data_IF_296057987950
#
_entry.id   IF_296057987950
#
_cell.length_a   1.000
_cell.length_b   1.000
_cell.length_c   1.000
_cell.angle_alpha   90.00
_cell.angle_beta   90.00
_cell.angle_gamma   90.00
#
_symmetry.space_group_name_H-M   'P 1'
#
loop_
_entity.id
_entity.type
_entity.pdbx_description
1 polymer ?
#
# COMPACT_ATOMS: atom_id res chain seq x y z
N UNK A 1 38.18 -55.33 -32.80
CA UNK A 1 38.43 -54.14 -33.04
C UNK A 1 37.04 -53.09 -33.29
N UNK A 2 36.71 -52.27 -32.89
CA UNK A 2 36.57 -51.45 -31.22
C UNK A 2 35.26 -51.48 -30.43
N UNK A 3 34.35 -52.13 -29.99
CA UNK A 3 34.02 -51.17 -28.46
C UNK A 3 32.76 -50.49 -28.75
N UNK A 4 31.21 -50.66 -28.18
CA UNK A 4 30.57 -49.82 -27.54
C UNK A 4 31.02 -48.55 -26.53
N UNK A 5 30.37 -47.83 -26.40
CA UNK A 5 29.77 -47.36 -25.13
C UNK A 5 28.09 -46.69 -25.46
N UNK A 6 27.14 -47.11 -24.98
CA UNK A 6 26.29 -46.78 -23.91
C UNK A 6 26.30 -45.74 -23.22
N UNK A 7 25.71 -44.44 -23.59
CA UNK A 7 25.60 -43.43 -22.41
C UNK A 7 24.20 -43.18 -21.56
N UNK A 8 24.47 -43.74 -20.68
CA UNK A 8 23.54 -43.99 -18.97
C UNK A 8 22.89 -42.43 -19.17
N UNK A 9 21.51 -42.24 -18.78
CA UNK A 9 21.17 -40.52 -18.44
C UNK A 9 21.22 -40.84 -17.14
N UNK A 10 22.07 -40.78 -16.25
CA UNK A 10 21.70 -40.18 -15.02
C UNK A 10 21.39 -39.07 -14.17
N UNK A 11 20.10 -38.44 -14.14
CA UNK A 11 19.99 -37.20 -13.74
C UNK A 11 18.51 -37.06 -13.04
N UNK A 12 17.53 -37.64 -12.67
CA UNK A 12 16.43 -37.22 -11.80
C UNK A 12 16.16 -37.35 -10.18
N UNK A 13 17.27 -36.78 -9.67
CA UNK A 13 16.99 -37.35 -8.04
C UNK A 13 17.11 -36.09 -7.07
N UNK A 14 17.80 -35.03 -7.68
CA UNK A 14 18.27 -33.84 -6.95
C UNK A 14 17.03 -32.68 -6.66
N UNK A 15 16.48 -32.53 -7.71
CA UNK A 15 15.44 -31.49 -7.30
C UNK A 15 14.04 -31.02 -6.21
N UNK A 16 13.53 -32.35 -5.87
CA UNK A 16 12.70 -33.28 -5.13
C UNK A 16 13.34 -33.09 -3.36
N UNK A 17 14.48 -33.09 -3.33
CA UNK A 17 14.93 -33.16 -1.66
C UNK A 17 15.23 -31.62 -1.24
N UNK A 18 15.22 -30.70 -2.31
CA UNK A 18 15.47 -29.36 -1.79
C UNK A 18 14.21 -28.21 -1.29
N UNK A 19 12.65 -29.54 -2.03
CA UNK A 19 11.64 -28.62 -1.19
C UNK A 19 11.16 -29.05 0.19
N UNK A 20 11.09 -30.49 0.10
CA UNK A 20 10.77 -31.13 1.27
C UNK A 20 12.05 -30.54 2.54
N UNK A 21 12.69 -30.15 2.85
CA UNK A 21 13.91 -30.33 3.74
C UNK A 21 13.76 -28.08 3.75
N UNK A 22 12.94 -27.54 3.03
CA UNK A 22 12.52 -26.34 3.27
C UNK A 22 11.14 -26.30 4.21
N UNK A 23 10.31 -27.14 4.08
CA UNK A 23 9.08 -27.43 4.68
C UNK A 23 9.40 -28.08 6.21
N UNK A 24 10.19 -29.08 6.54
CA UNK A 24 10.61 -29.06 7.60
C UNK A 24 11.07 -27.84 8.81
N UNK A 25 12.22 -27.17 7.95
CA UNK A 25 12.93 -26.05 8.36
C UNK A 25 11.86 -24.80 9.26
N UNK A 26 10.33 -25.07 8.41
CA UNK A 26 9.47 -23.71 9.12
C UNK A 26 8.53 -24.28 10.32
N UNK A 27 8.48 -25.84 10.30
CA UNK A 27 7.72 -26.15 11.40
C UNK A 27 8.90 -26.33 12.66
N UNK A 28 9.54 -26.62 12.30
CA UNK A 28 10.65 -26.96 13.75
C UNK A 28 10.86 -25.31 14.21
N UNK A 29 10.32 -24.61 13.38
CA UNK A 29 10.89 -22.59 14.08
C UNK A 29 9.70 -22.37 14.85
N UNK A 30 8.56 -23.12 14.91
CA UNK A 30 7.11 -22.67 15.47
C UNK A 30 6.80 -23.43 16.86
N UNK A 31 7.96 -24.49 16.85
CA UNK A 31 7.53 -25.03 17.76
C UNK A 31 8.68 -25.04 18.84
N UNK A 32 9.16 -23.92 18.96
CA UNK A 32 10.46 -24.07 19.93
C UNK A 32 10.33 -22.85 21.06
N UNK A 33 9.24 -21.91 20.82
CA UNK A 33 8.83 -21.00 21.92
C UNK A 33 7.72 -20.94 22.89
N UNK A 34 7.85 -22.53 23.25
CA UNK A 34 7.07 -23.40 24.67
C UNK A 34 7.88 -24.04 25.30
N UNK A 35 8.67 -23.66 26.32
CA UNK A 35 9.08 -23.77 27.37
C UNK A 35 10.34 -23.23 28.40
N UNK A 36 10.06 -23.02 29.55
CA UNK A 36 10.19 -22.77 30.92
C UNK A 36 10.33 -21.23 31.57
N UNK A 37 9.35 -21.24 32.44
CA UNK A 37 9.50 -21.38 33.82
C UNK A 37 8.37 -21.32 34.35
N UNK A 38 8.72 -22.01 35.81
CA UNK A 38 7.53 -22.66 36.37
C UNK A 38 7.40 -21.25 38.02
N UNK A 39 5.97 -20.99 38.17
CA UNK A 39 5.63 -20.56 39.72
C UNK A 39 5.54 -19.58 40.01
N UNK A 40 3.72 -19.32 39.55
CA UNK A 40 2.70 -18.83 40.60
C UNK A 40 1.52 -19.00 40.45
N UNK A 41 1.08 -20.04 41.33
CA UNK A 41 -0.08 -20.32 41.81
C UNK A 41 -1.45 -19.29 41.66
N UNK A 42 -2.13 -18.98 40.97
CA UNK A 42 -3.16 -17.70 41.23
C UNK A 42 -4.47 -18.80 42.13
N UNK A 43 -4.54 -18.30 43.17
CA UNK A 43 -5.34 -18.59 44.34
C UNK A 43 -6.87 -18.03 44.06
N UNK A 44 -7.73 -18.83 43.61
CA UNK A 44 -9.26 -18.48 43.30
C UNK A 44 -9.90 -18.61 44.30
N UNK A 45 -10.27 -17.40 45.03
CA UNK A 45 -10.76 -16.96 45.92
C UNK A 45 -11.91 -15.93 45.73
N UNK A 46 -13.12 -16.31 45.90
CA UNK A 46 -14.25 -14.91 45.94
C UNK A 46 -13.78 -14.21 46.48
N UNK A 47 -14.15 -12.35 46.03
CA UNK A 47 -13.57 -11.16 46.36
C UNK A 47 -15.29 -10.92 47.15
N UNK A 48 -15.52 -10.67 48.26
CA UNK A 48 -17.27 -10.16 48.39
C UNK A 48 -16.92 -8.39 47.73
N UNK A 49 -18.24 -8.40 47.91
CA UNK A 49 -18.57 -7.00 46.70
C UNK A 49 -19.31 -6.41 48.41
N UNK A 50 -18.46 -5.52 48.65
CA UNK A 50 -18.74 -4.52 50.22
C UNK A 50 -19.17 -3.17 49.38
N UNK A 51 -20.57 -3.11 49.31
CA UNK A 51 -21.20 -1.36 49.11
C UNK A 51 -21.12 -0.99 50.11
N UNK A 52 -20.39 0.10 50.09
CA UNK A 52 -20.49 1.26 51.15
C UNK A 52 -20.42 2.87 50.26
N UNK A 53 -21.72 3.39 51.15
CA UNK A 53 -21.47 4.84 51.03
C UNK A 53 -20.97 5.81 50.95
N UNK A 54 -21.00 7.04 49.88
CA UNK A 54 -20.12 8.26 50.04
C UNK A 54 -19.45 8.92 50.99
N UNK A 55 -18.97 9.49 50.95
CA UNK A 55 -18.56 11.02 51.17
C UNK A 55 -17.49 11.64 50.40
N UNK A 56 -17.44 12.74 50.47
CA UNK A 56 -16.91 13.88 49.42
C UNK A 56 -15.95 14.69 48.98
N UNK A 57 -15.26 13.85 48.01
CA UNK A 57 -13.71 14.66 47.57
C UNK A 57 -13.95 15.62 47.58
N UNK A 58 -12.46 16.54 48.39
CA UNK A 58 -12.23 17.44 48.96
C UNK A 58 -11.67 17.76 47.73
N UNK A 59 -12.10 19.50 46.77
CA UNK A 59 -11.07 19.87 45.60
C UNK A 59 -9.83 19.79 45.86
N UNK A 60 -8.81 18.85 44.85
CA UNK A 60 -7.98 19.33 44.73
C UNK A 60 -7.61 20.56 43.67
N UNK A 61 -7.31 21.87 44.07
CA UNK A 61 -7.42 23.09 43.39
C UNK A 61 -6.03 23.60 43.03
N UNK A 62 -5.39 22.89 42.10
CA UNK A 62 -4.13 22.70 42.10
C UNK A 62 -3.56 22.13 40.56
N UNK A 63 -4.16 22.36 39.45
CA UNK A 63 -3.50 22.04 38.17
C UNK A 63 -2.90 23.67 37.43
N UNK A 64 -1.74 24.06 37.45
CA UNK A 64 -1.33 25.05 36.75
C UNK A 64 -1.99 25.28 35.11
N UNK A 65 -2.78 26.14 35.23
CA UNK A 65 -3.86 26.34 33.98
C UNK A 65 -2.86 25.66 32.79
N UNK A 66 -3.83 24.25 32.14
CA UNK A 66 -3.10 24.42 30.85
C UNK A 66 -3.26 24.97 29.88
N UNK A 67 -2.15 25.54 29.31
CA UNK A 67 -2.55 26.56 28.21
C UNK A 67 -3.77 26.27 26.92
N UNK A 68 -4.47 27.17 27.21
CA UNK A 68 -5.57 27.16 26.16
C UNK A 68 -5.16 26.87 24.85
N UNK A 69 -5.44 25.59 24.73
CA UNK A 69 -5.06 25.12 22.69
C UNK A 69 -6.32 25.69 22.33
N UNK A 70 -5.84 26.81 21.51
CA UNK A 70 -6.87 27.48 20.45
C UNK A 70 -7.61 26.57 19.83
N UNK A 71 -8.27 26.72 19.85
CA UNK A 71 -9.58 25.72 18.96
C UNK A 71 -9.76 26.54 17.74
N UNK A 72 -8.54 25.89 16.93
CA UNK A 72 -8.84 26.24 15.32
C UNK A 72 -10.07 26.07 15.02
N UNK A 73 -10.86 27.11 14.72
CA UNK A 73 -12.11 27.47 14.14
C UNK A 73 -12.12 26.80 12.65
N UNK A 74 -13.10 26.94 12.13
CA UNK A 74 -13.29 26.74 10.58
C UNK A 74 -12.17 27.62 9.53
N UNK A 75 -10.78 27.14 8.68
CA UNK A 75 -10.16 28.17 8.54
C UNK A 75 -10.82 29.14 7.18
N UNK A 76 -10.86 30.28 7.30
CA UNK A 76 -11.56 31.51 6.27
C UNK A 76 -10.95 31.02 5.25
N UNK A 77 -11.23 31.53 3.62
CA UNK A 77 -10.96 31.31 2.10
C UNK A 77 -9.22 32.56 2.69
N UNK A 78 -8.96 33.18 3.18
CA UNK A 78 -8.01 34.11 3.11
C UNK A 78 -7.12 33.42 4.02
N UNK A 79 -7.27 32.89 5.00
CA UNK A 79 -6.29 32.16 5.78
C UNK A 79 -5.81 30.99 4.66
N UNK A 80 -6.43 29.95 4.13
CA UNK A 80 -6.30 29.14 3.44
C UNK A 80 -5.03 29.56 2.09
N UNK A 81 -5.55 30.74 1.41
CA UNK A 81 -4.63 31.36 0.71
C UNK A 81 -3.59 31.94 1.24
N UNK A 82 -3.69 32.54 2.28
CA UNK A 82 -2.26 32.66 3.10
C UNK A 82 -1.30 31.36 2.92
N UNK A 83 -1.89 30.26 3.57
CA UNK A 83 -1.28 28.59 3.67
C UNK A 83 -0.62 28.32 2.44
N UNK A 84 -1.59 28.45 1.35
CA UNK A 84 -1.15 28.19 0.02
C UNK A 84 0.36 28.89 -0.08
N UNK A 85 0.02 30.18 -0.52
CA UNK A 85 1.30 30.77 -0.44
C UNK A 85 2.41 31.06 0.42
N UNK A 86 2.47 30.74 1.57
CA UNK A 86 3.52 30.54 2.61
C UNK A 86 4.30 29.09 2.29
N UNK A 87 3.10 27.71 2.42
CA UNK A 87 3.69 26.83 1.07
C UNK A 87 4.59 26.48 0.55
N UNK A 88 4.06 27.38 -0.81
CA UNK A 88 4.88 27.20 -2.01
C UNK A 88 6.33 28.04 -1.77
N UNK A 89 6.58 29.23 -0.92
CA UNK A 89 7.50 29.73 -0.70
C UNK A 89 9.23 28.44 0.34
N UNK A 90 8.48 27.25 0.73
CA UNK A 90 9.24 26.26 1.16
C UNK A 90 10.32 25.46 -0.21
N UNK A 91 11.50 25.67 0.19
CA UNK A 91 12.32 24.73 -0.92
C UNK A 91 11.59 23.52 -1.36
N UNK A 92 12.19 23.76 -2.45
CA UNK A 92 11.54 21.62 -3.02
C UNK A 92 12.38 21.67 -4.68
N UNK A 93 12.51 20.58 -4.58
CA UNK A 93 14.16 19.89 -5.67
C UNK A 93 13.20 19.28 -7.24
N UNK A 94 13.48 19.22 -7.67
CA UNK A 94 13.54 18.38 -9.26
C UNK A 94 12.71 17.31 -9.10
N UNK A 95 13.63 16.87 -7.92
CA UNK A 95 13.31 14.92 -7.33
C UNK A 95 11.82 15.06 -7.39
N UNK A 96 10.88 16.19 -5.96
CA UNK A 96 9.65 16.48 -5.79
C UNK A 96 9.01 16.83 -6.68
N UNK A 97 9.14 17.27 -7.75
CA UNK A 97 8.25 17.77 -9.12
C UNK A 97 8.01 16.46 -9.78
N UNK A 98 9.32 15.63 -10.20
CA UNK A 98 9.23 14.73 -11.01
C UNK A 98 7.96 12.90 -10.10
N UNK A 99 8.27 13.21 -8.86
CA UNK A 99 7.65 12.44 -7.87
C UNK A 99 5.72 12.45 -8.30
N UNK A 100 5.87 13.56 -7.78
CA UNK A 100 4.16 14.74 -7.90
C UNK A 100 3.74 14.27 -9.26
N UNK A 101 4.23 14.97 -10.80
CA UNK A 101 3.80 14.56 -12.14
C UNK A 101 4.06 12.54 -12.28
N UNK A 102 4.64 11.88 -11.72
CA UNK A 102 4.58 10.30 -11.96
C UNK A 102 3.88 9.96 -11.27
N UNK A 103 3.30 10.20 -9.61
CA UNK A 103 2.43 9.83 -9.22
C UNK A 103 1.51 9.71 -9.57
N UNK A 104 1.02 10.67 -10.56
CA UNK A 104 -0.57 11.46 -10.59
C UNK A 104 -0.91 10.22 -11.84
N UNK A 105 0.13 9.78 -12.74
CA UNK A 105 0.24 8.97 -14.15
C UNK A 105 -0.29 7.38 -13.18
N UNK A 106 0.56 7.43 -12.39
CA UNK A 106 0.99 5.96 -11.45
C UNK A 106 -0.71 5.86 -10.95
N UNK A 107 -1.22 6.84 -10.10
CA UNK A 107 -2.47 6.51 -9.71
C UNK A 107 -3.93 6.73 -10.38
N UNK A 108 -3.62 7.38 -11.69
CA UNK A 108 -4.80 7.06 -12.56
C UNK A 108 -4.76 6.14 -13.09
N UNK A 109 -4.07 5.16 -13.16
CA UNK A 109 -3.96 3.68 -13.43
C UNK A 109 -4.95 3.07 -13.04
N UNK A 110 -4.61 2.99 -11.21
CA UNK A 110 -4.98 2.49 -10.42
C UNK A 110 -6.83 2.72 -10.32
N UNK A 111 -7.05 3.75 -10.64
CA UNK A 111 -8.67 4.11 -10.82
C UNK A 111 -8.93 3.70 -12.08
N UNK A 112 -8.28 3.63 -13.15
CA UNK A 112 -9.02 2.88 -14.23
C UNK A 112 -9.30 1.32 -13.73
N UNK A 113 -8.18 0.48 -13.89
CA UNK A 113 -8.06 -0.48 -13.16
C UNK A 113 -9.80 -0.98 -12.45
N UNK A 114 -9.53 -0.07 -11.00
CA UNK A 114 -10.69 -0.38 -10.14
C UNK A 114 -11.96 0.33 -10.59
N UNK A 115 -12.28 0.63 -11.57
CA UNK A 115 -13.33 1.59 -12.44
C UNK A 115 -14.28 -0.43 -12.98
N UNK A 116 -13.19 -0.87 -13.94
CA UNK A 116 -13.59 -2.20 -13.90
C UNK A 116 -14.40 -2.91 -13.19
N UNK A 117 -14.34 -3.04 -12.10
CA UNK A 117 -15.12 -4.35 -10.99
C UNK A 117 -16.59 -3.92 -11.08
N UNK A 118 -17.28 -2.96 -11.26
CA UNK A 118 -18.51 -2.75 -11.03
C UNK A 118 -19.41 -3.52 -12.16
N UNK A 119 -18.67 -3.79 -13.46
CA UNK A 119 -19.09 -4.84 -14.41
C UNK A 119 -18.37 -5.47 -14.58
N UNK A 120 -17.53 -6.14 -13.84
CA UNK A 120 -16.67 -7.74 -13.94
C UNK A 120 -17.08 -8.58 -12.61
N UNK A 121 -17.04 -7.88 -11.68
CA UNK A 121 -17.75 -8.95 -10.39
C UNK A 121 -18.96 -8.83 -9.83
N UNK A 122 -19.51 -9.46 -9.49
CA UNK A 122 -20.67 -9.80 -8.12
C UNK A 122 -19.89 -9.74 -6.43
N UNK A 123 -18.45 -9.61 -6.37
CA UNK A 123 -17.70 -9.90 -5.21
C UNK A 123 -17.98 -8.20 -4.62
N UNK A 124 -18.55 -8.28 -3.55
CA UNK A 124 -18.88 -7.13 -2.51
C UNK A 124 -17.71 -7.13 -1.96
N UNK A 125 -16.84 -7.75 -1.10
CA UNK A 125 -15.42 -7.52 -0.98
C UNK A 125 -14.48 -6.53 -2.28
N UNK A 126 -14.39 -7.19 -3.29
CA UNK A 126 -13.32 -6.58 -4.30
C UNK A 126 -14.23 -5.30 -4.86
N UNK A 127 -15.58 -5.17 -4.72
CA UNK A 127 -16.38 -3.97 -4.94
C UNK A 127 -16.18 -2.70 -3.94
N UNK A 128 -16.24 -3.25 -2.80
CA UNK A 128 -15.85 -1.97 -1.86
C UNK A 128 -14.15 -1.67 -1.37
N UNK A 129 -13.55 -2.77 -2.23
CA UNK A 129 -11.73 -2.66 -2.16
C UNK A 129 -11.47 -1.39 -3.12
N UNK A 130 -11.94 -1.71 -4.62
CA UNK A 130 -12.08 -0.84 -5.86
C UNK A 130 -12.59 0.57 -5.85
N UNK A 131 -13.82 0.79 -4.83
CA UNK A 131 -14.47 2.26 -4.45
C UNK A 131 -13.96 2.88 -3.65
N UNK A 132 -12.80 2.18 -2.51
CA UNK A 132 -11.80 2.58 -1.62
C UNK A 132 -10.77 3.66 -2.55
N UNK A 133 -9.95 2.50 -3.42
CA UNK A 133 -9.00 3.29 -4.06
C UNK A 133 -9.18 4.47 -5.06
N UNK A 134 -10.91 4.12 -5.80
CA UNK A 134 -11.01 5.39 -6.62
C UNK A 134 -11.18 6.43 -5.53
N UNK A 135 -11.97 6.48 -4.52
CA UNK A 135 -12.11 7.87 -3.61
C UNK A 135 -10.74 8.32 -3.05
N UNK A 136 -9.60 7.12 -2.70
CA UNK A 136 -8.20 7.61 -2.14
C UNK A 136 -7.84 8.79 -3.37
N UNK A 137 -7.31 7.64 -4.52
CA UNK A 137 -6.37 7.95 -5.21
C UNK A 137 -6.66 8.77 -6.17
N UNK A 138 -8.07 9.66 -6.52
CA UNK A 138 -8.52 10.41 -6.75
C UNK A 138 -8.19 11.64 -6.55
N UNK A 139 -8.70 11.52 -4.94
CA UNK A 139 -7.92 12.77 -3.80
C UNK A 139 -6.52 13.32 -3.92
N UNK A 140 -6.15 12.73 -4.05
CA UNK A 140 -4.25 12.49 -3.78
C UNK A 140 -4.04 12.87 -4.82
N UNK A 141 -4.67 12.84 -6.25
CA UNK A 141 -4.28 13.34 -7.70
C UNK A 141 -4.59 14.65 -7.53
N UNK A 142 -5.61 15.13 -6.79
CA UNK A 142 -6.59 16.88 -6.47
C UNK A 142 -5.07 17.30 -6.18
N UNK A 143 -4.42 16.79 -4.85
CA UNK A 143 -3.38 17.33 -3.87
C UNK A 143 -2.22 17.27 -4.93
N UNK A 144 -1.52 16.38 -5.49
CA UNK A 144 -0.70 16.42 -6.00
C UNK A 144 -0.54 17.61 -6.96
N UNK A 145 -1.58 17.50 -8.27
CA UNK A 145 -2.37 19.12 -9.15
C UNK A 145 -2.11 20.33 -8.69
N UNK A 146 -2.38 20.16 -7.55
CA UNK A 146 -2.51 21.64 -6.25
C UNK A 146 -0.86 22.11 -6.35
N UNK A 147 -0.53 21.03 -5.55
CA UNK A 147 1.23 21.37 -5.22
C UNK A 147 1.87 21.61 -6.32
N UNK A 148 1.60 20.94 -7.28
CA UNK A 148 2.40 21.70 -8.78
C UNK A 148 1.90 22.96 -9.38
N UNK A 149 0.26 23.39 -9.34
CA UNK A 149 -0.09 24.34 -9.61
C UNK A 149 0.67 25.72 -8.65
N UNK A 150 0.02 25.57 -7.78
CA UNK A 150 0.96 26.46 -6.44
C UNK A 150 2.14 26.77 -6.77
N UNK A 151 3.02 26.09 -7.37
CA UNK A 151 4.40 25.97 -7.77
C UNK A 151 5.07 26.47 -8.84
N UNK A 152 3.54 26.27 -10.06
CA UNK A 152 4.03 27.03 -11.12
C UNK A 152 4.17 26.06 -12.51
N UNK A 153 4.42 24.66 -11.99
CA UNK A 153 5.37 23.31 -12.70
C UNK A 153 4.40 22.92 -13.04
N UNK A 154 4.53 22.53 -14.41
CA UNK A 154 3.76 21.81 -15.48
C UNK A 154 2.96 20.73 -14.96
N UNK A 155 1.34 20.82 -14.80
CA UNK A 155 0.80 19.99 -13.93
C UNK A 155 0.19 18.85 -15.02
N UNK A 156 0.86 17.49 -14.60
CA UNK A 156 0.15 16.47 -15.97
C UNK A 156 -0.98 15.84 -15.27
N UNK A 157 -1.34 15.49 -16.34
CA UNK A 157 -3.30 14.92 -16.57
C UNK A 157 -3.08 13.77 -16.15
N UNK A 158 -4.28 13.14 -15.26
CA UNK A 158 -4.34 12.07 -14.53
C UNK A 158 -4.79 11.27 -16.08
N UNK A 159 -3.67 10.70 -16.86
CA UNK A 159 -3.83 9.62 -17.59
C UNK A 159 -3.44 8.29 -17.13
N UNK A 160 -3.92 7.24 -17.79
CA UNK A 160 -3.87 5.89 -16.59
C UNK A 160 -2.80 4.75 -18.00
N UNK A 161 -1.38 5.57 -18.50
CA UNK A 161 -0.60 5.46 -19.55
C UNK A 161 0.39 5.79 -18.81
N UNK A 162 1.84 5.15 -19.16
CA UNK A 162 3.09 5.11 -18.63
C UNK A 162 3.64 6.63 -20.10
N UNK A 163 4.92 7.24 -19.55
CA UNK A 163 5.12 8.34 -20.40
C UNK A 163 5.86 7.45 -21.66
N UNK A 164 4.96 7.27 -23.12
CA UNK A 164 5.94 6.72 -24.48
C UNK A 164 7.18 7.89 -24.75
N UNK A 165 8.12 7.23 -24.61
CA UNK A 165 9.53 7.49 -25.09
C UNK A 165 9.63 7.37 -26.81
N UNK A 166 9.71 7.58 -27.68
CA UNK A 166 10.11 7.81 -28.90
C UNK A 166 11.96 7.42 -29.28
N UNK A 167 12.73 6.56 -29.08
CA UNK A 167 13.93 6.59 -28.85
C UNK A 167 14.46 5.69 -30.54
N UNK A 168 14.90 6.32 -31.17
CA UNK A 168 15.61 5.82 -32.59
C UNK A 168 14.33 4.86 -33.52
N UNK A 169 13.11 6.05 -33.75
CA UNK A 169 12.31 5.57 -34.38
C UNK A 169 11.30 4.09 -33.31
N UNK A 170 11.47 3.81 -32.27
CA UNK A 170 11.22 3.01 -31.77
C UNK A 170 10.74 3.12 -30.31
N UNK A 171 9.03 3.07 -30.50
CA UNK A 171 8.67 3.62 -29.17
C UNK A 171 8.86 2.53 -28.43
N UNK A 172 9.55 2.68 -27.08
CA UNK A 172 9.83 2.19 -25.66
C UNK A 172 8.67 3.09 -24.85
N UNK A 173 7.91 1.98 -23.97
CA UNK A 173 7.33 2.47 -22.59
C UNK A 173 7.94 2.11 -21.51
N UNK A 174 8.56 3.15 -21.20
CA UNK A 174 8.98 3.40 -19.54
C UNK A 174 8.52 3.30 -18.38
N UNK A 175 7.91 2.14 -18.35
CA UNK A 175 6.83 1.94 -17.29
C UNK A 175 7.53 2.34 -15.75
N UNK A 176 6.61 3.38 -15.10
CA UNK A 176 6.97 3.51 -13.86
C UNK A 176 6.70 1.83 -13.13
N UNK A 177 7.83 1.70 -11.69
CA UNK A 177 7.65 0.66 -10.98
C UNK A 177 6.42 0.04 -10.77
N UNK A 178 5.62 -1.38 -10.94
CA UNK A 178 4.18 -1.61 -10.81
C UNK A 178 3.46 -1.32 -11.92
N UNK A 179 3.58 -0.58 -12.50
CA UNK A 179 2.77 -0.06 -13.66
C UNK A 179 2.61 -1.73 -14.55
N UNK A 180 0.96 -1.35 -15.22
CA UNK A 180 0.47 -2.79 -15.68
C UNK A 180 1.06 -2.41 -17.31
N UNK A 181 1.69 -2.94 -17.94
CA UNK A 181 1.71 -2.78 -19.60
C UNK A 181 0.12 -3.05 -19.84
N UNK A 182 -0.28 -2.29 -21.20
CA UNK A 182 -1.37 -2.42 -22.53
C UNK A 182 -2.18 -4.02 -21.98
N UNK A 183 -1.21 -4.71 -22.58
CA UNK A 183 -1.59 -6.38 -22.47
C UNK A 183 -2.26 -6.69 -21.24
N UNK A 184 -1.69 -6.39 -19.69
CA UNK A 184 -1.67 -6.95 -18.06
C UNK A 184 -3.31 -5.97 -18.58
N UNK A 185 -3.65 -4.61 -18.90
CA UNK A 185 -5.01 -3.54 -18.49
C UNK A 185 -5.99 -4.26 -19.10
N UNK A 186 -5.30 -5.04 -20.74
CA UNK A 186 -6.66 -5.46 -21.52
C UNK A 186 -7.34 -7.07 -21.03
N UNK A 187 -5.75 -7.72 -20.01
CA UNK A 187 -6.34 -9.15 -19.82
C UNK A 187 -7.18 -8.88 -18.35
N UNK A 188 -7.01 -8.19 -17.48
CA UNK A 188 -7.65 -7.56 -16.28
C UNK A 188 -9.38 -7.05 -17.30
N UNK A 189 -9.22 -6.21 -18.19
CA UNK A 189 -10.19 -5.42 -19.59
C UNK A 189 -10.83 -7.63 -19.90
N UNK A 190 -10.77 -8.24 -19.65
CA UNK A 190 -11.36 -9.37 -20.16
C UNK A 190 -12.10 -10.01 -19.20
N UNK A 191 -11.31 -10.64 -17.90
CA UNK A 191 -11.39 -10.80 -16.73
C UNK A 191 -12.90 -10.67 -16.19
N UNK A 192 -13.84 -11.83 -15.94
CA UNK A 192 -14.85 -11.61 -15.14
C UNK A 192 -14.89 -12.64 -13.77
N UNK A 193 -15.59 -12.58 -12.69
CA UNK A 193 -15.69 -12.82 -11.75
C UNK A 193 -14.58 -13.46 -11.25
N UNK A 194 -14.21 -14.57 -10.06
CA UNK A 194 -13.22 -14.90 -9.70
C UNK A 194 -12.03 -14.86 -10.54
N UNK A 195 -11.97 -14.88 -11.83
CA UNK A 195 -10.98 -15.06 -12.34
C UNK A 195 -10.54 -13.48 -12.52
N UNK A 196 -11.23 -12.16 -12.50
CA UNK A 196 -11.12 -11.06 -12.36
C UNK A 196 -11.03 -10.52 -11.07
N UNK A 197 -11.49 -11.17 -9.69
CA UNK A 197 -10.92 -11.32 -8.99
C UNK A 197 -9.87 -11.30 -8.28
N UNK A 198 -9.23 -12.51 -8.72
CA UNK A 198 -8.09 -13.00 -8.52
C UNK A 198 -6.60 -11.96 -9.59
N UNK A 199 -7.37 -11.70 -10.66
CA UNK A 199 -6.21 -11.03 -11.15
C UNK A 199 -5.91 -9.59 -10.79
N UNK A 200 -7.18 -9.04 -10.71
CA UNK A 200 -7.40 -7.66 -9.92
C UNK A 200 -6.53 -7.10 -8.94
N UNK A 201 -6.64 -8.33 -7.76
CA UNK A 201 -6.49 -8.25 -6.83
C UNK A 201 -4.46 -8.78 -6.53
N UNK A 202 -4.13 -9.38 -7.52
CA UNK A 202 -2.81 -9.33 -7.81
C UNK A 202 -2.02 -8.62 -8.55
N UNK A 203 -2.39 -7.75 -9.55
CA UNK A 203 -2.16 -6.54 -10.26
C UNK A 203 -2.37 -5.22 -9.14
N UNK A 204 -3.21 -5.14 -8.43
CA UNK A 204 -3.22 -4.16 -7.67
C UNK A 204 -2.03 -4.71 -6.78
N UNK A 205 -1.42 -5.11 -6.04
CA UNK A 205 -0.94 -5.20 -4.87
C UNK A 205 0.73 -5.44 -6.15
N UNK A 206 1.00 -5.90 -7.17
CA UNK A 206 1.91 -5.56 -7.96
C UNK A 206 2.30 -3.84 -8.04
N UNK A 207 1.12 -3.39 -8.74
CA UNK A 207 0.84 -1.94 -8.56
C UNK A 207 1.12 -1.45 -7.38
N UNK A 208 0.43 -1.11 -6.52
CA UNK A 208 0.95 -0.67 -5.17
C UNK A 208 2.84 -0.91 -4.20
N UNK A 209 2.94 -1.90 -4.70
CA UNK A 209 4.19 -2.31 -4.13
C UNK A 209 5.40 -1.00 -5.25
N UNK A 210 4.89 -0.88 -6.14
CA UNK A 210 4.90 -0.10 -7.25
C UNK A 210 5.47 1.39 -6.77
N UNK A 211 4.28 2.22 -6.30
CA UNK A 211 4.27 3.22 -5.50
C UNK A 211 4.89 3.18 -4.25
N UNK A 212 5.36 2.29 -3.73
CA UNK A 212 6.05 2.64 -2.68
C UNK A 212 7.58 2.44 -2.84
N UNK A 213 8.18 1.45 -3.97
CA UNK A 213 9.41 2.02 -4.59
C UNK A 213 9.51 2.93 -4.90
N UNK A 214 8.57 4.11 -5.82
CA UNK A 214 8.77 5.43 -5.83
C UNK A 214 8.77 6.25 -4.73
N UNK A 215 8.36 6.10 -3.70
CA UNK A 215 8.49 6.71 -2.87
C UNK A 215 10.19 6.61 -1.90
N UNK A 216 10.17 5.38 -1.77
CA UNK A 216 11.81 5.14 -1.64
C UNK A 216 12.64 5.71 -2.21
N UNK A 217 12.50 5.70 -3.46
CA UNK A 217 13.54 6.42 -4.64
C UNK A 217 13.38 7.94 -4.10
N UNK A 218 12.29 8.02 -3.90
CA UNK A 218 12.21 9.76 -4.15
C UNK A 218 13.17 10.13 -2.38
N UNK A 219 12.87 9.29 -1.63
CA UNK A 219 13.92 9.62 0.02
C UNK A 219 15.29 9.29 -0.12
N UNK A 220 15.74 8.30 -1.15
CA UNK A 220 17.00 8.21 -1.10
C UNK A 220 17.75 9.24 -2.39
N UNK A 221 17.10 9.97 -2.44
CA UNK A 221 17.14 11.13 -3.57
C UNK A 221 18.01 12.46 -2.46
N UNK A 222 19.09 12.87 -2.73
CA UNK A 222 19.22 13.88 -2.02
C UNK A 222 18.96 15.43 -2.14
N UNK A 223 17.96 15.76 -1.19
CA UNK A 223 17.14 16.88 -0.87
C UNK A 223 15.34 16.13 -1.25
N UNK A 224 15.06 14.90 -1.74
CA UNK A 224 13.97 14.48 -2.48
C UNK A 224 13.03 14.34 -1.00
N UNK A 225 12.21 14.90 -0.94
CA UNK A 225 10.72 14.82 -0.27
C UNK A 225 11.12 15.53 0.90
N UNK A 226 12.18 16.20 0.94
CA UNK A 226 12.49 17.42 1.86
C UNK A 226 11.26 18.51 2.59
N UNK A 227 10.55 18.64 1.35
CA UNK A 227 9.64 19.82 2.05
C UNK A 227 8.30 19.11 2.40
N UNK A 228 8.24 19.70 3.42
CA UNK A 228 6.88 19.35 4.79
C UNK A 228 5.38 18.69 3.65
N UNK A 229 5.36 19.53 2.96
CA UNK A 229 3.85 18.90 1.86
C UNK A 229 4.21 17.48 0.99
N UNK A 230 5.28 17.32 0.54
CA UNK A 230 6.25 16.31 -0.10
C UNK A 230 6.32 14.99 0.85
N UNK A 231 6.65 15.29 1.73
CA UNK A 231 7.12 14.58 2.92
C UNK A 231 6.28 14.16 3.25
N UNK A 232 5.24 14.58 3.87
CA UNK A 232 3.82 14.47 4.25
C UNK A 232 3.09 13.11 3.63
N UNK A 233 2.85 13.63 2.42
CA UNK A 233 2.30 13.19 1.30
C UNK A 233 2.86 11.63 0.63
N UNK A 234 4.32 11.66 0.62
CA UNK A 234 5.15 10.32 0.35
C UNK A 234 4.87 9.37 1.61
N UNK A 235 4.77 9.93 2.74
CA UNK A 235 4.82 9.17 4.31
C UNK A 235 3.25 8.36 4.23
N UNK A 236 2.77 9.46 4.00
CA UNK A 236 0.44 9.10 3.81
C UNK A 236 0.70 7.71 2.56
N UNK A 237 1.25 7.91 1.29
CA UNK A 237 1.40 7.17 0.90
C UNK A 237 1.64 5.91 0.84
N UNK A 238 2.89 5.24 1.49
CA UNK A 238 3.82 4.34 1.84
C UNK A 238 3.00 3.64 2.79
N UNK A 239 2.18 4.60 4.11
CA UNK A 239 1.30 4.09 5.13
C UNK A 239 0.25 3.60 4.33
N UNK A 240 -0.13 4.06 3.39
CA UNK A 240 -2.00 3.38 2.89
C UNK A 240 -1.86 2.26 1.68
N UNK A 241 -0.63 2.40 1.09
CA UNK A 241 -0.63 1.32 0.38
C UNK A 241 -0.34 0.15 0.81
N UNK A 242 0.87 0.22 1.85
CA UNK A 242 1.63 -1.23 2.43
C UNK A 242 0.58 -1.41 3.39
N UNK A 243 -0.21 -0.95 3.99
CA UNK A 243 -1.98 -1.71 4.06
C UNK A 243 -3.17 -2.21 3.47
N UNK A 244 -2.82 -1.41 2.37
CA UNK A 244 -3.72 -1.83 1.21
C UNK A 244 -3.15 -3.49 0.78
N UNK A 245 -2.29 -3.31 0.56
CA UNK A 245 -1.00 -4.54 0.03
C UNK A 245 -1.70 -5.83 1.27
N UNK A 246 -1.07 -5.20 2.30
CA UNK A 246 -1.19 -6.45 3.34
C UNK A 246 -3.15 -7.31 3.72
N UNK A 247 -4.10 -6.48 3.07
CA UNK A 247 -5.21 -6.30 2.65
C UNK A 247 -5.71 -7.50 1.87
N UNK A 248 -5.11 -6.92 0.66
CA UNK A 248 -5.60 -8.03 -0.52
C UNK A 248 -4.72 -8.82 -0.90
N UNK A 249 -3.24 -9.02 0.28
CA UNK A 249 -2.97 -10.20 0.12
C UNK A 249 -3.68 -11.55 1.33
N UNK A 250 -4.45 -10.84 2.05
CA UNK A 250 -5.23 -11.56 2.86
C UNK A 250 -6.83 -12.18 1.74
N UNK A 251 -7.32 -11.38 1.51
CA UNK A 251 -8.08 -11.32 0.34
C UNK A 251 -8.28 -12.28 -0.55
N UNK A 252 -6.85 -12.75 -1.36
CA UNK A 252 -6.03 -13.10 -2.23
C UNK A 252 -6.20 -14.99 -1.59
N UNK A 253 -5.26 -14.52 -0.34
CA UNK A 253 -5.34 -16.28 0.45
C UNK A 253 -6.64 -16.37 0.80
N UNK A 254 -7.62 -15.76 0.91
CA UNK A 254 -9.42 -16.29 1.27
C UNK A 254 -9.95 -16.77 -0.28
N UNK A 255 -9.43 -15.86 -1.18
CA UNK A 255 -10.20 -16.24 -2.91
C UNK A 255 -9.90 -17.89 -3.20
N UNK A 256 -8.44 -17.86 -2.66
CA UNK A 256 -7.86 -19.27 -3.11
C UNK A 256 -8.83 -20.49 -1.78
N UNK A 257 -8.58 -20.60 -0.51
CA UNK A 257 -8.83 -21.16 0.28
C UNK A 257 -10.70 -21.42 -0.01
N UNK A 258 -11.63 -20.27 -0.39
CA UNK A 258 -12.89 -20.27 -0.26
C UNK A 258 -12.96 -21.61 -1.69
N UNK A 259 -12.07 -20.95 -3.14
CA UNK A 259 -12.46 -22.37 -4.09
C UNK A 259 -12.06 -23.58 -4.05
N UNK A 260 -11.00 -23.94 -3.08
CA UNK A 260 -10.57 -25.11 -2.21
C UNK A 260 -11.72 -26.19 -1.66
N UNK A 261 -12.49 -25.20 -1.34
CA UNK A 261 -13.91 -25.92 -0.12
C UNK A 261 -14.78 -25.89 -0.66
N UNK A 262 -15.06 -25.52 -1.67
CA UNK A 262 -16.34 -25.80 -2.90
C UNK A 262 -15.92 -27.21 -3.49
N UNK A 263 -17.34 -27.81 -3.19
CA UNK A 263 -17.42 -29.07 -3.81
C UNK A 263 -17.52 -29.30 -5.53
#
# INVERSE_FOLDING_TARGET
>A
MTASRKVAFVGTRAVGKIREARLEAAVLMLCMLAACAPGATIATGPVPVAASVGAPAEAFTGFPDAPVVPTVGPSTPAAIAKARADSAKLPYTSADVEFMQGMISHHAQAVAMSRLAPTRTKNRAILTLASRIINAQQDEIRTMQTWLADRQQPVQEARPMGMRHEMEGMTHDMLMPGMLAEEEVLALGRARDAAFDELFLRKMIQHHRGATAMVATLFATPGGGEELTVFKFAADVNVDQTTEIARMELMLVQLVVNRASTP
#
